data_IF_708503586016
#
_entry.id   IF_708503586016
#
_cell.length_a   1.000
_cell.length_b   1.000
_cell.length_c   1.000
_cell.angle_alpha   90.00
_cell.angle_beta   90.00
_cell.angle_gamma   90.00
#
_symmetry.space_group_name_H-M   'P 1'
#
loop_
_entity.id
_entity.type
_entity.pdbx_description
1 polymer ?
#
# COMPACT_ATOMS: atom_id res chain seq x y z
N UNK A 1 -0.67 0.27 31.72
CA UNK A 1 -1.04 -0.50 30.32
C UNK A 1 -1.02 1.31 29.83
N UNK A 2 -0.22 1.18 28.92
CA UNK A 2 -0.45 2.15 27.66
C UNK A 2 -1.28 1.53 26.84
N UNK A 3 -2.64 1.92 27.07
CA UNK A 3 -3.62 1.67 25.88
C UNK A 3 -3.41 2.49 24.49
N UNK A 4 -2.55 2.23 23.48
CA UNK A 4 -2.80 1.84 22.24
C UNK A 4 -3.92 2.01 21.88
N UNK A 5 -4.38 2.90 21.40
CA UNK A 5 -5.81 3.25 20.78
C UNK A 5 -5.45 4.28 19.28
N UNK A 6 -5.76 3.55 18.21
CA UNK A 6 -5.85 3.68 17.11
C UNK A 6 -6.04 4.62 17.29
N UNK A 7 -5.98 6.39 16.57
CA UNK A 7 -6.76 7.45 15.73
C UNK A 7 -7.20 7.21 14.85
N UNK A 8 -8.57 7.50 14.33
CA UNK A 8 -8.41 7.71 12.60
C UNK A 8 -7.39 8.97 12.07
N UNK A 9 -7.67 9.20 11.37
CA UNK A 9 -7.22 10.92 10.22
C UNK A 9 -7.44 11.62 10.75
N UNK A 10 -7.06 12.63 10.93
CA UNK A 10 -7.17 13.59 10.84
C UNK A 10 -7.15 14.66 9.67
N UNK A 11 -8.24 15.14 9.08
CA UNK A 11 -8.22 15.30 7.55
C UNK A 11 -9.25 16.27 7.61
N UNK A 12 -9.45 17.27 6.20
CA UNK A 12 -10.09 17.57 5.84
C UNK A 12 -10.33 17.56 4.17
N UNK A 13 -11.35 17.91 3.59
CA UNK A 13 -11.43 18.04 1.91
C UNK A 13 -11.17 19.28 1.64
N UNK A 14 -9.98 19.46 0.37
CA UNK A 14 -10.11 20.46 -0.24
C UNK A 14 -11.07 20.89 -1.10
N UNK A 15 -10.92 22.20 -2.01
CA UNK A 15 -12.19 22.45 -3.08
C UNK A 15 -12.35 21.47 -4.03
N UNK A 16 -11.36 20.99 -4.68
CA UNK A 16 -11.15 19.44 -5.57
C UNK A 16 -11.83 18.32 -4.94
N UNK A 17 -12.02 18.49 -3.61
CA UNK A 17 -13.11 17.46 -3.12
C UNK A 17 -11.78 16.54 -2.26
N UNK A 18 -10.72 16.61 -2.76
CA UNK A 18 -9.14 15.45 -2.31
C UNK A 18 -8.70 15.88 -1.18
N UNK A 19 -8.84 14.75 -0.23
CA UNK A 19 -8.50 14.53 1.47
C UNK A 19 -7.11 14.76 1.53
N UNK A 20 -6.66 15.74 2.58
CA UNK A 20 -5.57 16.42 2.55
C UNK A 20 -5.61 16.34 4.64
N UNK A 21 -4.36 16.01 4.85
CA UNK A 21 -4.32 15.57 6.11
C UNK A 21 -3.78 16.48 7.11
N UNK A 22 -4.18 17.45 8.14
CA UNK A 22 -4.11 18.81 8.66
C UNK A 22 -2.30 18.27 9.87
N UNK A 23 -2.38 16.84 9.78
CA UNK A 23 -1.34 16.75 10.90
C UNK A 23 -0.36 16.83 10.11
N UNK A 24 -0.06 16.23 8.96
CA UNK A 24 1.27 16.52 7.94
C UNK A 24 1.18 17.41 7.03
N UNK A 25 -0.17 18.39 6.95
CA UNK A 25 -0.24 19.00 5.96
C UNK A 25 0.18 18.86 4.59
N UNK A 26 -0.37 17.75 3.86
CA UNK A 26 -0.20 17.03 2.46
C UNK A 26 -1.49 16.43 2.27
N UNK A 27 -1.27 16.22 0.82
CA UNK A 27 -2.67 15.37 0.33
C UNK A 27 -2.22 13.83 -0.11
N UNK A 28 -2.97 13.07 0.64
CA UNK A 28 -3.55 12.04 0.31
C UNK A 28 -3.10 11.63 -1.30
N UNK A 29 -3.37 11.95 -2.51
CA UNK A 29 -3.04 12.05 -3.91
C UNK A 29 -3.23 13.13 -4.52
N UNK A 30 -2.47 13.22 -5.56
CA UNK A 30 -2.73 14.05 -6.50
C UNK A 30 -4.23 14.48 -7.16
N UNK A 31 -4.43 16.03 -7.13
CA UNK A 31 -5.66 16.53 -6.85
C UNK A 31 -6.05 16.28 -9.07
N UNK A 32 -5.09 16.25 -9.92
CA UNK A 32 -5.49 16.16 -10.94
C UNK A 32 -5.54 14.63 -11.58
N UNK A 33 -4.53 13.78 -11.17
CA UNK A 33 -4.15 12.58 -11.77
C UNK A 33 -4.07 11.46 -11.04
N UNK A 34 -4.35 11.11 -9.49
CA UNK A 34 -3.60 10.45 -8.81
C UNK A 34 -3.45 8.88 -9.55
N UNK A 35 -4.70 8.55 -10.10
CA UNK A 35 -4.51 7.28 -10.65
C UNK A 35 -3.60 6.97 -11.39
N UNK A 36 -3.87 7.77 -12.63
CA UNK A 36 -2.59 7.37 -13.24
C UNK A 36 -1.15 7.68 -12.89
N UNK A 37 -1.04 8.65 -11.97
CA UNK A 37 0.36 8.79 -11.10
C UNK A 37 0.63 7.38 -10.33
N UNK A 38 -0.64 6.76 -9.63
CA UNK A 38 -0.39 5.31 -9.35
C UNK A 38 0.18 4.33 -10.07
N UNK A 39 -0.42 4.28 -11.09
CA UNK A 39 0.28 3.14 -12.26
C UNK A 39 1.21 3.77 -12.73
N UNK A 40 1.66 4.86 -12.90
CA UNK A 40 3.16 4.79 -13.29
C UNK A 40 4.20 4.55 -12.56
N UNK A 41 3.99 5.45 -11.51
CA UNK A 41 4.88 5.19 -10.22
C UNK A 41 5.22 3.88 -9.74
N UNK A 42 3.78 3.36 -9.38
CA UNK A 42 4.00 1.89 -8.34
C UNK A 42 3.85 0.78 -9.12
N UNK A 43 2.82 0.90 -10.33
CA UNK A 43 2.81 -0.37 -11.03
C UNK A 43 3.87 -0.57 -11.91
N UNK A 44 3.66 0.24 -12.81
CA UNK A 44 4.89 0.71 -14.24
C UNK A 44 6.67 0.56 -13.21
N UNK A 45 6.47 1.52 -12.33
CA UNK A 45 7.67 1.29 -11.44
C UNK A 45 8.51 -0.32 -11.29
N UNK A 46 7.26 -0.83 -10.68
CA UNK A 46 7.79 -2.56 -10.70
C UNK A 46 7.81 -3.50 -11.40
N UNK A 47 7.41 -2.77 -12.93
CA UNK A 47 7.02 -3.44 -13.72
C UNK A 47 6.00 -4.53 -13.74
N UNK A 48 5.33 -4.50 -13.16
CA UNK A 48 4.05 -5.54 -13.10
C UNK A 48 3.44 -5.87 -14.21
N UNK A 49 2.69 -4.94 -15.35
CA UNK A 49 2.23 -5.57 -16.42
C UNK A 49 3.55 -7.00 -16.94
N UNK A 50 4.80 -7.00 -17.09
CA UNK A 50 5.67 -7.66 -17.40
C UNK A 50 5.82 -9.22 -16.68
N UNK A 51 5.96 -8.83 -14.91
CA UNK A 51 6.16 -9.52 -14.02
C UNK A 51 5.00 -10.69 -14.09
N UNK A 52 4.08 -10.17 -14.08
CA UNK A 52 2.91 -11.14 -13.45
C UNK A 52 2.57 -12.48 -14.54
N UNK A 53 2.65 -12.43 -16.11
CA UNK A 53 2.55 -13.14 -16.45
C UNK A 53 3.73 -14.31 -16.02
N UNK A 54 5.32 -13.56 -16.14
CA UNK A 54 6.21 -14.79 -15.95
C UNK A 54 6.11 -15.08 -14.55
N UNK A 55 5.56 -14.59 -13.50
CA UNK A 55 5.59 -14.97 -12.08
C UNK A 55 5.42 -16.85 -11.79
N UNK A 56 7.00 -17.05 -11.42
CA UNK A 56 6.67 -18.79 -11.58
C UNK A 56 5.81 -19.21 -10.29
N UNK A 57 5.07 -18.58 -9.27
CA UNK A 57 4.47 -18.77 -8.06
C UNK A 57 2.99 -18.47 -8.53
N UNK A 58 2.11 -19.39 -7.55
CA UNK A 58 0.65 -19.12 -7.58
C UNK A 58 0.41 -17.58 -6.64
N UNK A 59 1.20 -17.09 -5.93
CA UNK A 59 0.74 -15.93 -5.08
C UNK A 59 1.99 -15.26 -5.49
N UNK A 60 1.57 -13.67 -5.74
CA UNK A 60 2.48 -12.50 -5.75
C UNK A 60 2.21 -11.40 -4.44
N UNK A 61 3.38 -11.15 -3.96
CA UNK A 61 3.24 -10.78 -2.77
C UNK A 61 3.94 -9.40 -2.89
N UNK A 62 2.59 -8.03 -2.58
CA UNK A 62 3.25 -6.57 -2.39
C UNK A 62 3.23 -5.61 -0.48
N UNK A 63 4.18 -5.53 -0.60
CA UNK A 63 4.00 -4.48 0.91
C UNK A 63 4.27 -2.68 0.09
N UNK A 64 3.60 -2.47 1.02
CA UNK A 64 3.40 -0.85 0.98
C UNK A 64 3.58 -0.52 2.46
N UNK A 65 4.33 0.63 2.28
CA UNK A 65 4.33 1.51 3.54
C UNK A 65 3.40 2.50 4.23
N UNK A 66 2.22 3.02 3.49
CA UNK A 66 1.43 3.76 3.71
C UNK A 66 0.03 3.46 3.48
N UNK A 67 -1.00 3.06 3.94
CA UNK A 67 -2.19 2.61 3.28
C UNK A 67 -3.28 4.21 2.63
N UNK A 68 -3.04 5.47 3.11
CA UNK A 68 -4.00 6.23 2.99
C UNK A 68 -5.18 5.54 2.76
N UNK A 69 -5.70 6.32 1.53
CA UNK A 69 -6.83 5.95 0.59
C UNK A 69 -7.34 4.61 0.23
N UNK A 70 -6.20 3.69 0.01
CA UNK A 70 -5.72 2.20 -0.54
C UNK A 70 -5.97 2.48 -1.71
N UNK A 71 -5.77 3.76 -2.46
CA UNK A 71 -5.91 3.96 -3.81
C UNK A 71 -4.60 3.11 -4.63
N UNK A 72 -3.22 2.86 -4.05
CA UNK A 72 -2.40 1.72 -5.01
C UNK A 72 -3.03 0.75 -4.56
N UNK A 73 -3.45 0.03 -3.68
CA UNK A 73 -3.96 -1.42 -3.39
C UNK A 73 -5.48 -1.48 -4.56
N UNK A 74 -6.61 -0.29 -4.77
CA UNK A 74 -7.45 -0.16 -5.51
C UNK A 74 -7.28 -0.70 -7.09
N UNK A 75 -6.12 0.04 -7.52
CA UNK A 75 -5.39 0.24 -8.63
C UNK A 75 -4.66 -1.15 -8.92
N UNK A 76 -3.79 -1.88 -8.14
CA UNK A 76 -3.24 -3.07 -8.15
C UNK A 76 -4.15 -4.03 -8.45
N UNK A 77 -5.00 -4.06 -7.31
CA UNK A 77 -6.13 -5.14 -8.01
C UNK A 77 -6.99 -4.94 -8.97
N UNK A 78 -7.60 -3.78 -9.93
CA UNK A 78 -8.01 -3.63 -11.01
C UNK A 78 -6.88 -4.43 -12.21
N UNK A 79 -5.79 -4.40 -11.89
CA UNK A 79 -4.99 -4.22 -12.88
C UNK A 79 -4.25 -6.01 -13.04
N UNK A 80 -4.91 -6.80 -11.58
CA UNK A 80 -4.30 -8.15 -11.18
C UNK A 80 -5.50 -8.60 -11.35
N UNK A 81 -7.01 -8.05 -11.53
CA UNK A 81 -8.09 -8.69 -12.05
C UNK A 81 -7.94 -8.38 -14.01
N UNK A 82 -7.72 -7.43 -14.53
CA UNK A 82 -7.12 -7.32 -16.22
C UNK A 82 -6.40 -8.57 -16.34
N UNK A 83 -5.73 -8.67 -15.55
CA UNK A 83 -4.07 -9.42 -15.71
C UNK A 83 -5.20 -11.04 -16.18
N UNK A 84 -5.66 -11.75 -14.98
CA UNK A 84 -6.04 -12.83 -14.75
C UNK A 84 -7.14 -13.32 -16.19
N UNK A 85 -8.01 -12.52 -16.01
CA UNK A 85 -9.17 -12.48 -17.33
C UNK A 85 -8.31 -12.44 -19.11
N UNK A 86 -6.83 -11.74 -18.88
CA UNK A 86 -6.50 -12.12 -20.19
C UNK A 86 -5.55 -13.23 -20.10
N UNK A 87 -5.44 -13.65 -18.85
CA UNK A 87 -3.89 -14.80 -19.00
C UNK A 87 -4.63 -16.11 -17.72
N UNK A 88 -5.94 -16.32 -18.25
CA UNK A 88 -6.44 -18.04 -16.98
C UNK A 88 -5.77 -18.80 -17.09
N UNK A 89 -4.65 -19.06 -17.52
CA UNK A 89 -3.78 -20.32 -17.47
C UNK A 89 -2.46 -19.89 -17.19
N UNK A 90 -2.11 -18.77 -16.61
CA UNK A 90 -1.27 -18.24 -15.78
C UNK A 90 -0.79 -18.94 -14.47
N UNK A 91 0.30 -19.38 -14.05
CA UNK A 91 0.99 -19.89 -12.82
C UNK A 91 0.32 -18.44 -11.87
N UNK A 92 0.21 -17.97 -11.53
CA UNK A 92 0.15 -16.93 -10.88
C UNK A 92 -1.84 -16.50 -10.67
N UNK A 93 -2.05 -16.97 -9.66
CA UNK A 93 -3.77 -17.01 -9.00
C UNK A 93 -3.45 -16.05 -8.01
N UNK A 94 -3.07 -15.84 -7.21
CA UNK A 94 -3.68 -14.99 -6.03
C UNK A 94 -3.19 -13.93 -5.69
N UNK A 95 -3.43 -12.72 -5.20
CA UNK A 95 -2.64 -11.58 -5.11
C UNK A 95 -2.79 -11.22 -3.08
N UNK A 96 -1.46 -11.24 -2.73
CA UNK A 96 -1.26 -10.60 -1.06
C UNK A 96 -0.80 -9.52 -1.19
N UNK A 97 -1.91 -8.73 -0.46
CA UNK A 97 -0.94 -7.18 -0.24
C UNK A 97 -1.15 -7.18 0.91
N UNK A 98 0.30 -6.28 1.48
CA UNK A 98 0.07 -6.12 3.22
C UNK A 98 0.56 -4.51 3.14
N UNK A 99 0.13 -3.93 4.15
CA UNK A 99 0.09 -2.58 4.30
C UNK A 99 -0.05 -1.55 5.79
N UNK A 100 0.68 -1.05 5.99
CA UNK A 100 0.12 -0.32 7.46
C UNK A 100 -0.30 1.00 7.38
N UNK A 101 -0.95 1.33 8.32
CA UNK A 101 -1.54 2.62 8.32
C UNK A 101 -1.43 3.04 9.70
N UNK A 102 -1.02 4.41 10.29
CA UNK A 102 -0.63 4.80 11.63
C UNK A 102 -2.17 5.56 12.04
N UNK A 103 -2.90 6.12 11.02
CA UNK A 103 -4.22 6.98 11.21
C UNK A 103 -4.97 6.54 10.11
N UNK A 104 -5.78 5.57 10.06
CA UNK A 104 -6.47 5.35 9.26
C UNK A 104 -7.45 5.91 8.90
N UNK A 105 -8.10 6.38 7.53
CA UNK A 105 -9.30 7.14 7.47
C UNK A 105 -10.54 5.97 8.11
N UNK A 106 -11.92 7.20 8.24
CA UNK A 106 -13.17 6.46 8.66
C UNK A 106 -13.55 6.09 7.58
N UNK A 107 -14.63 4.80 7.56
CA UNK A 107 -14.96 4.43 6.82
C UNK A 107 -15.73 5.27 5.94
N UNK A 108 -16.30 6.56 6.41
CA UNK A 108 -17.37 7.47 5.49
C UNK A 108 -16.01 8.48 4.91
N UNK A 109 -14.96 8.74 5.40
CA UNK A 109 -13.97 9.36 4.62
C UNK A 109 -13.31 8.65 3.34
N UNK A 110 -13.12 7.23 3.83
CA UNK A 110 -12.70 6.49 2.51
C UNK A 110 -13.81 6.22 1.42
N UNK A 111 -15.13 6.05 1.74
CA UNK A 111 -15.89 6.19 0.39
C UNK A 111 -16.31 7.31 -0.19
N UNK A 112 -15.78 8.71 0.79
CA UNK A 112 -15.76 9.78 -0.28
C UNK A 112 -14.46 10.10 -1.24
N UNK A 113 -13.26 9.96 -0.74
CA UNK A 113 -12.12 9.96 -1.38
C UNK A 113 -12.22 8.77 -2.59
N UNK A 114 -12.94 7.68 -2.50
CA UNK A 114 -12.91 6.87 -3.28
C UNK A 114 -13.93 7.25 -4.91
N UNK A 115 -14.88 8.48 -4.58
CA UNK A 115 -15.96 9.05 -5.16
C UNK A 115 -14.85 9.82 -6.54
N UNK A 116 -13.71 9.85 -5.89
CA UNK A 116 -12.48 10.39 -7.47
C UNK A 116 -12.24 9.38 -8.34
N UNK A 117 -12.79 8.17 -8.19
CA UNK A 117 -12.16 6.93 -9.45
C UNK A 117 -13.12 6.22 -9.37
N UNK A 118 -14.44 6.34 -9.74
CA UNK A 118 -15.81 6.06 -10.11
C UNK A 118 -15.09 4.12 -11.09
N UNK A 119 -14.03 4.34 -11.87
CA UNK A 119 -13.50 3.60 -12.64
C UNK A 119 -13.29 2.08 -11.79
N UNK A 120 -12.77 2.23 -10.47
CA UNK A 120 -12.31 2.10 -9.28
C UNK A 120 -13.39 1.68 -8.41
N UNK A 121 -14.58 1.57 -8.35
CA UNK A 121 -15.82 1.53 -7.69
C UNK A 121 -16.26 0.04 -7.48
N UNK A 122 -16.55 -0.99 -8.22
CA UNK A 122 -16.31 -2.55 -8.23
C UNK A 122 -15.42 -3.16 -7.21
N UNK A 123 -14.27 -2.78 -6.91
CA UNK A 123 -13.09 -3.05 -6.14
C UNK A 123 -13.43 -2.22 -4.77
N UNK A 124 -13.78 -0.77 -5.21
CA UNK A 124 -13.72 0.49 -3.44
C UNK A 124 -14.80 0.05 -2.64
N UNK A 125 -15.92 -0.39 -3.44
CA UNK A 125 -17.22 -1.39 -2.44
C UNK A 125 -16.65 -2.44 -1.45
N UNK A 126 -16.17 -3.45 -2.53
CA UNK A 126 -15.94 -4.83 -1.82
C UNK A 126 -15.23 -4.01 0.00
N UNK A 127 -13.74 -3.46 -0.35
CA UNK A 127 -12.98 -2.95 0.52
C UNK A 127 -13.51 -2.54 1.53
N UNK A 128 -14.78 -1.00 1.21
CA UNK A 128 -15.60 -0.43 2.10
C UNK A 128 -16.19 -1.22 2.72
N UNK A 129 -17.25 -2.17 2.48
CA UNK A 129 -18.00 -3.34 3.16
C UNK A 129 -17.30 -4.04 4.06
N UNK A 130 -15.88 -4.45 4.10
CA UNK A 130 -14.90 -5.03 4.95
C UNK A 130 -14.24 -4.03 5.45
N UNK A 131 -14.23 -2.51 5.62
CA UNK A 131 -13.45 -1.66 6.40
C UNK A 131 -12.93 -2.30 7.82
N UNK A 132 -12.09 -2.58 8.43
CA UNK A 132 -11.74 -2.56 9.70
C UNK A 132 -12.04 -1.40 10.62
N UNK A 133 -12.83 -2.23 12.02
CA UNK A 133 -12.36 -1.24 13.04
C UNK A 133 -11.32 -0.34 13.38
N UNK A 134 -10.77 0.66 13.80
CA UNK A 134 -9.49 1.30 14.35
C UNK A 134 -9.14 0.62 15.57
N UNK A 135 -8.68 -0.79 15.47
CA UNK A 135 -7.70 -1.23 16.28
C UNK A 135 -6.86 -1.78 16.11
N UNK A 136 -5.44 -1.60 17.04
CA UNK A 136 -4.35 -2.11 16.68
C UNK A 136 -4.03 -3.37 16.27
N UNK A 137 -3.05 -3.44 15.47
CA UNK A 137 -2.38 -4.77 14.64
C UNK A 137 -3.04 -5.27 13.49
N UNK A 138 -2.99 -6.32 13.21
CA UNK A 138 -3.28 -6.87 11.79
C UNK A 138 -5.10 -7.42 11.47
N UNK A 139 -5.39 -6.36 10.33
CA UNK A 139 -6.62 -6.85 9.96
C UNK A 139 -6.72 -7.46 8.66
N UNK A 140 -7.02 -8.88 8.68
CA UNK A 140 -6.85 -9.48 7.48
C UNK A 140 -8.22 -9.32 7.24
N UNK A 141 -7.86 -9.22 5.86
CA UNK A 141 -9.54 -9.02 4.42
C UNK A 141 -9.35 -10.13 3.48
N UNK A 142 -10.40 -10.81 3.31
CA UNK A 142 -10.12 -11.57 2.30
C UNK A 142 -11.66 -11.06 1.39
N UNK A 143 -10.53 -11.02 -0.42
CA UNK A 143 -11.64 -9.95 -0.93
C UNK A 143 -11.67 -11.07 -2.37
N UNK A 144 -12.92 -10.68 -3.32
CA UNK A 144 -12.33 -11.77 -4.60
C UNK A 144 -12.45 -12.96 -4.17
N UNK A 145 -13.35 -13.69 -3.61
CA UNK A 145 -13.59 -15.13 -3.13
C UNK A 145 -12.04 -15.81 -2.65
N UNK A 146 -11.27 -14.97 -2.16
CA UNK A 146 -10.45 -15.24 -1.93
C UNK A 146 -8.57 -15.03 -2.68
N UNK A 147 -9.42 -15.04 -3.79
CA UNK A 147 -7.76 -14.12 -4.99
C UNK A 147 -7.06 -13.02 -4.41
N UNK A 148 -7.34 -12.29 -3.76
CA UNK A 148 -6.51 -11.47 -2.84
C UNK A 148 -7.24 -10.97 -1.72
N UNK A 149 -5.89 -11.10 -1.07
CA UNK A 149 -5.90 -11.08 0.51
C UNK A 149 -5.31 -9.82 0.95
N UNK A 150 -6.09 -8.94 1.57
CA UNK A 150 -5.33 -7.37 2.32
C UNK A 150 -5.07 -7.92 3.87
N UNK A 151 -3.77 -7.79 4.20
CA UNK A 151 -3.24 -7.29 5.61
C UNK A 151 -3.10 -6.31 5.94
N UNK A 152 -3.88 -5.41 6.71
CA UNK A 152 -4.16 -4.04 7.22
C UNK A 152 -3.27 -4.22 8.26
N UNK A 153 -2.02 -3.20 8.53
CA UNK A 153 -1.85 -3.33 9.76
C UNK A 153 -2.47 -1.50 10.73
N UNK A 154 -2.50 -1.76 11.47
CA UNK A 154 -2.65 -0.38 11.89
C UNK A 154 -1.93 -0.37 12.84
N UNK A 155 -1.13 1.20 12.71
CA UNK A 155 -0.20 1.34 14.07
C UNK A 155 1.13 1.80 13.71
N UNK A 156 2.37 2.07 14.09
CA UNK A 156 3.43 2.24 13.35
C UNK A 156 4.67 1.55 12.88
N UNK A 157 4.81 1.86 11.61
CA UNK A 157 5.24 0.75 10.79
C UNK A 157 6.52 0.14 11.50
N UNK A 158 7.31 1.70 12.19
CA UNK A 158 8.47 0.90 12.92
C UNK A 158 8.14 0.30 14.11
N UNK A 159 7.48 0.00 14.20
CA UNK A 159 6.74 -0.86 15.10
C UNK A 159 6.90 -1.73 14.84
N UNK A 160 5.79 -1.71 13.97
CA UNK A 160 4.94 -2.98 13.59
C UNK A 160 5.65 -4.21 12.54
N UNK A 161 6.56 -3.21 11.71
CA UNK A 161 8.07 -4.20 10.94
C UNK A 161 8.94 -5.13 11.53
N UNK A 162 8.74 -4.92 13.40
CA UNK A 162 9.41 -5.84 14.23
C UNK A 162 8.71 -7.02 15.02
N UNK A 163 7.74 -7.09 14.35
CA UNK A 163 5.93 -8.27 14.91
C UNK A 163 6.03 -8.86 13.71
N UNK A 164 6.63 -8.46 12.65
CA UNK A 164 6.32 -9.12 11.44
C UNK A 164 6.54 -11.13 11.45
N UNK A 165 5.94 -12.10 11.86
CA UNK A 165 7.20 -13.66 11.35
C UNK A 165 7.78 -13.64 10.63
N UNK A 166 9.23 -14.42 10.93
CA UNK A 166 10.15 -14.32 9.75
C UNK A 166 10.06 -15.59 8.75
N UNK A 167 8.42 -16.19 8.98
CA UNK A 167 7.80 -16.69 7.57
C UNK A 167 7.52 -15.36 6.53
N UNK A 168 7.91 -14.08 6.37
CA UNK A 168 7.25 -13.48 5.73
C UNK A 168 8.45 -12.83 5.43
N UNK A 169 9.89 -13.26 5.71
CA UNK A 169 11.21 -12.99 5.27
C UNK A 169 11.91 -13.37 3.71
N UNK A 170 12.27 -12.66 3.30
CA UNK A 170 12.35 -13.06 1.25
C UNK A 170 11.07 -13.16 0.76
N UNK A 171 10.00 -13.04 1.24
CA UNK A 171 8.38 -13.48 0.49
C UNK A 171 7.88 -12.13 -0.50
N UNK A 172 8.45 -10.72 0.12
CA UNK A 172 7.30 -9.84 -0.72
C UNK A 172 8.77 -9.41 -2.07
N UNK A 173 7.50 -9.34 -3.57
CA UNK A 173 7.81 -9.16 -4.35
C UNK A 173 8.11 -8.15 -5.36
N UNK A 174 7.30 -7.36 -4.74
CA UNK A 174 7.33 -5.68 -4.65
C UNK A 174 7.07 -4.59 -3.93
N UNK A 175 7.88 -3.99 -3.60
CA UNK A 175 7.01 -3.01 -2.27
C UNK A 175 7.03 -1.25 -3.36
N UNK A 176 5.25 -0.77 -2.77
CA UNK A 176 5.26 0.42 -2.58
C UNK A 176 5.48 1.29 -1.33
N UNK A 177 6.58 2.29 -1.52
CA UNK A 177 7.40 3.05 -0.44
C UNK A 177 6.45 4.43 -0.91
N UNK A 178 5.46 4.35 -0.16
CA UNK A 178 4.57 5.60 -0.39
C UNK A 178 4.25 6.11 1.13
N UNK A 179 3.28 7.34 1.71
CA UNK A 179 3.00 8.19 2.43
C UNK A 179 3.71 9.62 2.12
N UNK A 180 3.24 10.49 3.02
CA UNK A 180 3.53 11.79 2.78
C UNK A 180 5.10 12.32 2.56
N UNK A 181 5.19 13.08 2.07
CA UNK A 181 6.58 13.54 1.27
C UNK A 181 7.61 13.48 2.52
N UNK A 182 8.34 13.03 2.62
CA UNK A 182 9.61 12.77 3.50
C UNK A 182 9.71 14.17 4.62
N UNK A 183 9.87 15.24 3.85
CA UNK A 183 9.87 16.72 5.10
C UNK A 183 8.59 16.63 5.66
N UNK A 184 7.30 16.04 5.25
CA UNK A 184 6.16 16.44 6.23
C UNK A 184 6.15 15.34 7.26
N UNK A 185 6.16 14.20 6.72
CA UNK A 185 6.24 12.74 7.87
C UNK A 185 7.66 11.68 7.82
N UNK A 186 8.73 12.67 8.32
CA UNK A 186 10.03 12.05 8.49
C UNK A 186 10.14 10.49 9.21
N UNK A 187 9.44 10.12 9.54
CA UNK A 187 9.50 9.04 10.46
C UNK A 187 8.72 8.14 10.04
N UNK A 188 8.24 8.28 8.24
CA UNK A 188 8.31 7.11 7.46
C UNK A 188 9.28 6.76 6.93
N UNK A 189 9.78 7.70 6.57
CA UNK A 189 11.56 7.56 6.14
C UNK A 189 12.57 7.22 6.65
N UNK A 190 12.88 6.25 7.52
CA UNK A 190 13.95 5.28 8.48
C UNK A 190 14.54 4.83 7.62
N UNK A 191 16.25 4.02 8.33
CA UNK A 191 16.83 3.15 7.97
C UNK A 191 16.26 1.76 8.64
N UNK A 192 15.79 1.65 9.57
CA UNK A 192 14.78 1.03 10.34
C UNK A 192 13.67 0.18 9.29
N UNK A 193 13.24 1.34 8.62
CA UNK A 193 12.29 0.90 8.03
C UNK A 193 12.72 0.20 6.84
N UNK A 194 13.59 0.89 5.96
CA UNK A 194 14.42 0.53 4.78
C UNK A 194 15.06 -0.89 4.79
N UNK A 195 15.55 -1.30 6.11
CA UNK A 195 16.11 -2.35 6.18
C UNK A 195 15.50 -3.88 6.22
N UNK A 196 14.07 -3.39 7.57
CA UNK A 196 12.86 -4.26 7.31
C UNK A 196 12.49 -4.49 5.69
N UNK A 197 12.02 -3.42 4.73
CA UNK A 197 12.02 -3.90 3.67
C UNK A 197 12.73 -4.56 3.18
N UNK A 198 14.44 -4.35 2.99
CA UNK A 198 15.22 -5.39 2.66
C UNK A 198 15.26 -6.66 3.27
N UNK A 199 14.71 -6.99 4.21
CA UNK A 199 14.71 -8.29 4.86
C UNK A 199 13.44 -9.10 4.46
N UNK A 200 12.44 -8.52 4.20
CA UNK A 200 11.17 -8.84 3.49
C UNK A 200 11.11 -9.02 2.30
N UNK A 201 12.01 -8.21 1.80
CA UNK A 201 11.90 -8.34 -0.24
C UNK A 201 12.50 -9.87 -0.66
N UNK A 202 12.10 -10.66 -1.80
CA UNK A 202 12.32 -11.82 -2.16
C UNK A 202 13.53 -11.20 -3.11
N UNK A 203 14.43 -11.89 -2.97
CA UNK A 203 15.74 -11.92 -4.33
C UNK A 203 14.95 -11.58 -5.28
N UNK A 204 15.88 -10.61 -5.65
CA UNK A 204 14.99 -9.88 -7.55
C UNK A 204 14.04 -9.30 -7.52
N UNK A 205 13.29 -9.14 -6.01
CA UNK A 205 12.04 -8.47 -5.62
C UNK A 205 12.28 -6.84 -5.70
N UNK A 206 11.37 -5.81 -5.94
CA UNK A 206 11.43 -5.00 -6.89
C UNK A 206 11.45 -3.66 -5.96
N UNK A 207 11.12 -2.27 -5.78
CA UNK A 207 10.45 -1.41 -5.17
C UNK A 207 10.36 -0.28 -6.46
N UNK A 208 9.65 0.81 -5.93
CA UNK A 208 9.13 1.91 -6.02
C UNK A 208 8.50 2.84 -5.10
N UNK A 209 8.53 4.15 -5.81
CA UNK A 209 8.46 5.33 -5.17
C UNK A 209 8.61 6.80 -5.31
N UNK A 210 7.57 7.40 -5.08
CA UNK A 210 7.36 9.09 -5.95
C UNK A 210 8.38 9.56 -5.62
N UNK A 211 8.79 9.57 -4.35
CA UNK A 211 9.89 10.57 -3.82
C UNK A 211 11.20 10.55 -4.40
N UNK A 212 11.98 12.14 -4.68
CA UNK A 212 13.31 11.48 -5.35
C UNK A 212 14.30 12.32 -4.26
N UNK A 213 13.79 12.13 -2.93
CA UNK A 213 14.62 12.70 -1.69
C UNK A 213 15.96 11.82 -1.98
N UNK A 214 17.04 12.04 -1.81
CA UNK A 214 18.37 11.60 -1.78
C UNK A 214 18.63 10.81 -0.86
N UNK A 215 18.50 11.27 0.31
CA UNK A 215 18.61 10.28 1.78
C UNK A 215 17.83 9.20 1.39
N UNK A 216 16.61 9.19 1.09
CA UNK A 216 15.87 7.82 0.86
C UNK A 216 16.56 6.69 -0.01
N UNK A 217 17.26 7.74 -1.05
CA UNK A 217 17.58 6.66 -2.41
C UNK A 217 19.00 5.84 -1.57
N UNK A 218 20.23 6.62 -0.94
CA UNK A 218 21.01 6.29 -0.20
C UNK A 218 20.53 5.32 0.81
N UNK A 219 19.28 5.85 2.09
CA UNK A 219 18.96 4.91 2.87
C UNK A 219 18.74 3.53 2.35
N UNK A 220 18.44 3.35 1.30
CA UNK A 220 17.56 1.96 0.22
C UNK A 220 18.95 1.05 -0.08
N UNK A 221 19.74 2.23 -0.66
CA UNK A 221 21.27 1.42 -0.83
C UNK A 221 22.32 0.74 0.28
N UNK A 222 22.10 1.40 1.18
CA UNK A 222 22.82 0.93 2.32
C UNK A 222 21.76 -0.11 3.17
N UNK A 223 20.76 -0.32 2.60
CA UNK A 223 19.68 -1.53 3.43
C UNK A 223 19.99 -2.30 2.38
N UNK A 224 20.31 -2.69 1.05
CA UNK A 224 20.71 -3.80 0.01
C UNK A 224 19.84 -3.41 -1.30
N UNK A 225 19.10 -2.04 -1.57
CA UNK A 225 18.37 -2.14 -2.71
C UNK A 225 19.32 -1.77 -3.20
#
# INVERSE_FOLDING_TARGET
MKHYSIQPANLEFNAEGTPVSRDFDDVYFSNDNGLEETRYVFLGGNQLEVRFPEHPHPLFVVAESGFGTGLNFLTLWQAFDQFREAHPQAQLQRLHFISFEKFPLTRADLALAHQHWPELAPWAEQLQAQWPMPLPGCHRLLLDEGRVTLDLWFGDINELTSQLDDSLNQKVDAWFLDGFAPAKNPDMWTQNLFNAMARLARPGGTLATFTSAGFVRRGLQDAGF
#
